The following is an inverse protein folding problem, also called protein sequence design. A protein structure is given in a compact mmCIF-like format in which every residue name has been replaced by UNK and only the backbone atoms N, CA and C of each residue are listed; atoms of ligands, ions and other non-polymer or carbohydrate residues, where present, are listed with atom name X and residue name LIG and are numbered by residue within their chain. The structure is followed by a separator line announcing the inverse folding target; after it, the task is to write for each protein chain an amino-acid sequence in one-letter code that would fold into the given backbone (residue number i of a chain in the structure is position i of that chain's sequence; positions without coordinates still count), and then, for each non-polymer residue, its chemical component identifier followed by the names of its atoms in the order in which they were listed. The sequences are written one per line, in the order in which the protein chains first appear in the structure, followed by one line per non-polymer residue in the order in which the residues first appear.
data_IF_008742323663
#
_entry.id   IF_008742323663
#
_cell.length_a   1.000
_cell.length_b   1.000
_cell.length_c   1.000
_cell.angle_alpha   90.00
_cell.angle_beta   90.00
_cell.angle_gamma   90.00
#
_symmetry.space_group_name_H-M   'P 1'
#
loop_
_entity.id
_entity.type
_entity.pdbx_description
1 polymer ?
#
# COMPACT_ATOMS: atom_id res chain seq x y z
N UNK A 1 -30.89 -49.98 42.02
CA UNK A 1 -29.82 -49.45 41.75
C UNK A 1 -28.43 -49.70 42.33
N UNK A 2 -28.14 -50.42 40.87
CA UNK A 2 -26.74 -50.89 40.74
C UNK A 2 -25.85 -49.39 40.52
N UNK A 3 -25.04 -49.71 41.20
CA UNK A 3 -23.64 -48.44 41.44
C UNK A 3 -22.64 -49.33 40.25
N UNK A 4 -22.48 -48.52 39.44
CA UNK A 4 -21.58 -48.47 38.44
C UNK A 4 -20.19 -48.76 39.11
N UNK A 5 -19.48 -49.53 38.81
CA UNK A 5 -18.06 -49.89 39.53
C UNK A 5 -17.25 -49.04 38.67
N UNK A 6 -16.67 -47.97 39.40
CA UNK A 6 -15.81 -46.86 38.95
C UNK A 6 -14.32 -47.16 38.47
N UNK A 7 -13.99 -47.56 37.26
CA UNK A 7 -12.83 -47.79 36.31
C UNK A 7 -12.06 -46.96 37.37
N UNK A 8 -10.71 -47.92 37.78
CA UNK A 8 -9.73 -47.58 38.82
C UNK A 8 -8.56 -46.70 37.82
N UNK A 9 -8.33 -45.57 37.11
CA UNK A 9 -7.83 -45.02 36.47
C UNK A 9 -6.02 -46.01 36.93
N UNK A 10 -5.84 -46.30 36.28
CA UNK A 10 -4.04 -46.51 36.53
C UNK A 10 -3.77 -45.43 36.40
N UNK A 11 -2.84 -45.12 37.83
CA UNK A 11 -1.57 -44.22 37.60
C UNK A 11 -1.27 -44.23 36.37
N UNK A 12 -0.70 -42.73 35.30
CA UNK A 12 -0.07 -42.52 34.56
C UNK A 12 1.65 -42.81 34.77
N UNK A 13 2.32 -43.48 34.30
CA UNK A 13 3.74 -43.62 34.80
C UNK A 13 4.42 -42.39 34.87
N UNK A 14 5.49 -42.42 35.77
CA UNK A 14 6.13 -40.49 35.72
C UNK A 14 6.43 -40.09 34.34
N UNK A 15 6.40 -39.27 34.04
CA UNK A 15 6.59 -38.18 32.65
C UNK A 15 8.24 -38.23 32.60
N UNK A 16 9.24 -38.70 32.06
CA UNK A 16 11.02 -38.41 32.46
C UNK A 16 10.78 -36.97 32.04
N UNK A 17 12.03 -36.21 32.39
CA UNK A 17 12.42 -34.90 32.06
C UNK A 17 12.30 -34.88 30.88
N UNK A 18 13.25 -35.64 30.07
CA UNK A 18 13.58 -35.87 28.52
C UNK A 18 12.18 -35.39 27.64
N UNK A 19 11.15 -36.44 28.24
CA UNK A 19 9.66 -36.37 27.22
C UNK A 19 9.02 -35.16 27.55
N UNK A 20 9.16 -34.43 28.44
CA UNK A 20 8.87 -33.26 28.40
C UNK A 20 9.69 -32.19 27.81
N UNK A 21 10.76 -32.17 27.46
CA UNK A 21 11.55 -31.21 26.74
C UNK A 21 11.08 -31.65 25.15
N UNK A 22 11.22 -33.06 24.88
CA UNK A 22 10.88 -33.28 23.53
C UNK A 22 9.33 -32.78 23.04
N UNK A 23 8.82 -32.93 24.05
CA UNK A 23 7.36 -32.21 23.86
C UNK A 23 7.42 -30.83 23.48
N UNK A 24 8.13 -30.27 24.75
CA UNK A 24 8.16 -28.44 24.24
C UNK A 24 8.93 -28.09 23.51
N UNK A 25 9.91 -28.73 22.93
CA UNK A 25 10.77 -28.66 21.44
C UNK A 25 9.91 -29.07 20.55
N UNK A 26 8.92 -30.38 20.33
CA UNK A 26 8.33 -30.44 19.03
C UNK A 26 7.14 -29.39 18.32
N UNK A 27 6.70 -28.39 19.23
CA UNK A 27 6.22 -27.59 18.39
C UNK A 27 7.12 -26.63 17.48
N UNK A 28 7.73 -26.42 18.06
CA UNK A 28 8.88 -25.38 17.54
C UNK A 28 9.64 -25.65 16.33
N UNK A 29 9.93 -27.01 16.25
CA UNK A 29 10.33 -27.37 15.49
C UNK A 29 10.21 -27.75 14.28
N UNK A 30 8.52 -28.31 14.75
CA UNK A 30 7.47 -29.11 13.62
C UNK A 30 7.28 -27.36 12.99
N UNK A 31 7.02 -26.51 13.78
CA UNK A 31 6.85 -24.85 12.53
C UNK A 31 8.40 -25.00 12.49
N UNK A 32 9.31 -24.63 12.72
CA UNK A 32 10.54 -24.13 11.49
C UNK A 32 10.67 -25.30 10.26
N UNK A 33 10.66 -26.88 10.89
CA UNK A 33 10.52 -27.66 9.35
C UNK A 33 9.35 -27.30 8.56
N UNK A 34 7.86 -27.04 8.95
CA UNK A 34 6.85 -26.61 8.07
C UNK A 34 7.48 -25.12 7.42
N UNK A 35 8.59 -23.86 7.80
CA UNK A 35 8.91 -22.83 7.16
C UNK A 35 9.59 -23.25 6.17
N UNK A 36 10.49 -24.16 6.29
CA UNK A 36 12.06 -24.26 5.55
C UNK A 36 11.03 -25.07 4.15
N UNK A 37 9.75 -26.41 4.11
CA UNK A 37 9.20 -26.52 3.26
C UNK A 37 8.50 -25.54 2.80
N UNK A 38 7.95 -24.78 2.79
CA UNK A 38 6.91 -23.83 2.83
C UNK A 38 8.24 -23.02 1.52
N UNK A 39 9.22 -22.33 2.19
CA UNK A 39 10.32 -21.60 1.85
C UNK A 39 11.01 -22.28 0.69
N UNK A 40 11.07 -23.47 0.62
CA UNK A 40 11.67 -24.00 -0.83
C UNK A 40 10.36 -24.70 -1.66
N UNK A 41 9.08 -24.80 -1.03
CA UNK A 41 8.10 -24.26 -2.40
C UNK A 41 7.78 -22.89 -2.60
N UNK A 42 8.20 -21.88 -2.34
CA UNK A 42 8.20 -20.67 -3.05
C UNK A 42 9.16 -20.44 -3.85
N UNK A 43 10.44 -21.12 -3.46
CA UNK A 43 11.74 -21.28 -4.27
C UNK A 43 11.10 -21.70 -5.75
N UNK A 44 10.92 -22.92 -5.56
CA UNK A 44 10.53 -23.55 -6.72
C UNK A 44 9.04 -22.54 -7.53
N UNK A 45 8.01 -21.79 -6.80
CA UNK A 45 6.81 -21.75 -7.32
C UNK A 45 6.96 -20.09 -7.75
N UNK A 46 7.98 -19.50 -7.06
CA UNK A 46 8.05 -17.96 -7.35
C UNK A 46 7.01 -17.24 -6.16
N UNK A 47 7.31 -16.35 -5.95
CA UNK A 47 5.99 -15.34 -5.19
C UNK A 47 6.12 -14.42 -6.19
N UNK A 48 4.46 -13.40 -6.19
CA UNK A 48 4.56 -12.16 -6.67
C UNK A 48 5.36 -10.95 -5.98
N UNK A 49 6.16 -9.88 -6.35
CA UNK A 49 6.41 -8.70 -5.96
C UNK A 49 6.02 -7.96 -6.85
N UNK A 50 5.48 -6.83 -6.59
CA UNK A 50 5.17 -5.33 -7.25
C UNK A 50 6.41 -5.00 -8.10
N UNK A 51 6.33 -5.38 -9.14
CA UNK A 51 7.65 -4.43 -10.30
C UNK A 51 8.18 -3.40 -10.16
N UNK A 52 7.17 -2.34 -10.14
CA UNK A 52 7.77 -1.06 -9.60
C UNK A 52 8.39 -1.10 -8.01
N UNK A 53 9.77 -0.44 -8.53
CA UNK A 53 10.34 0.18 -7.23
C UNK A 53 11.03 1.20 -7.78
N UNK A 54 9.80 2.09 -7.30
CA UNK A 54 10.07 3.84 -7.34
C UNK A 54 10.00 4.20 -5.66
N UNK A 55 11.13 5.32 -5.81
CA UNK A 55 10.87 6.38 -4.64
C UNK A 55 10.47 7.60 -4.67
N UNK A 56 10.28 8.27 -5.95
CA UNK A 56 9.43 9.08 -6.53
C UNK A 56 7.79 8.84 -5.55
N UNK A 57 7.61 10.36 -5.21
CA UNK A 57 6.52 10.83 -4.35
C UNK A 57 4.84 10.71 -5.65
N UNK A 58 4.30 10.31 -5.85
CA UNK A 58 3.12 10.19 -6.87
C UNK A 58 2.10 11.05 -6.00
N UNK A 59 1.72 11.33 -4.70
CA UNK A 59 0.47 12.17 -3.98
C UNK A 59 0.96 12.88 -2.55
N UNK A 60 0.67 14.16 -2.20
CA UNK A 60 1.08 14.33 -0.98
C UNK A 60 -0.02 14.84 -0.68
N UNK A 61 -0.46 14.51 0.64
CA UNK A 61 -1.67 15.29 1.10
C UNK A 61 -1.40 17.09 1.31
N UNK A 62 -2.05 18.04 1.33
CA UNK A 62 -2.30 19.20 0.81
C UNK A 62 -1.98 20.10 2.59
N UNK A 63 -2.55 19.04 3.40
CA UNK A 63 -2.85 19.84 4.59
C UNK A 63 -1.89 18.89 5.57
N UNK A 64 -1.40 17.90 5.18
CA UNK A 64 -0.29 16.77 5.48
C UNK A 64 1.25 17.49 6.01
N UNK A 65 1.92 16.89 6.43
CA UNK A 65 3.03 17.17 7.22
C UNK A 65 4.11 17.15 6.10
N UNK A 66 4.01 16.31 5.07
CA UNK A 66 4.90 16.33 3.77
C UNK A 66 4.97 17.65 3.30
N UNK A 67 3.51 17.91 2.46
CA UNK A 67 3.00 19.48 2.21
C UNK A 67 3.80 20.52 2.82
N UNK A 68 3.56 20.60 4.61
CA UNK A 68 4.17 22.01 4.83
C UNK A 68 5.45 21.59 5.03
N UNK A 69 6.08 20.73 5.28
CA UNK A 69 7.47 20.55 4.89
C UNK A 69 8.53 20.86 3.29
N UNK A 70 6.99 21.53 2.69
CA UNK A 70 8.10 21.44 1.22
C UNK A 70 8.12 20.09 -0.15
N UNK A 71 7.87 18.93 0.49
CA UNK A 71 7.26 17.67 -0.57
C UNK A 71 6.61 18.12 -1.26
N UNK A 72 6.72 17.63 -2.50
CA UNK A 72 5.77 17.75 -3.86
C UNK A 72 5.75 16.56 -4.60
N UNK A 73 4.57 16.02 -5.14
CA UNK A 73 4.45 15.13 -6.15
C UNK A 73 5.46 15.71 -7.06
N UNK A 74 6.26 14.12 -7.68
CA UNK A 74 7.31 14.40 -8.62
C UNK A 74 8.83 14.17 -8.02
N UNK A 75 8.83 14.61 -6.37
CA UNK A 75 10.05 14.76 -5.83
C UNK A 75 10.41 12.80 -5.74
N UNK A 76 11.83 12.99 -5.67
CA UNK A 76 12.37 11.75 -6.04
C UNK A 76 13.27 11.39 -4.39
N UNK A 77 12.87 10.57 -3.63
CA UNK A 77 13.36 10.14 -2.05
C UNK A 77 14.71 9.67 -2.62
N UNK A 78 15.98 9.70 -1.64
CA UNK A 78 17.37 9.13 -1.96
C UNK A 78 17.24 8.80 -0.43
N UNK A 79 16.98 9.60 0.35
CA UNK A 79 17.31 8.66 2.02
C UNK A 79 15.93 9.15 3.42
N UNK A 80 16.12 8.75 3.67
CA UNK A 80 14.95 9.10 4.89
C UNK A 80 15.90 8.91 6.22
N UNK A 81 15.40 9.76 7.32
CA UNK A 81 16.34 9.60 8.84
C UNK A 81 17.58 9.42 8.06
N UNK A 82 18.59 9.97 7.12
CA UNK A 82 20.44 9.32 6.72
C UNK A 82 20.42 8.36 6.46
N UNK A 83 19.28 7.42 6.19
CA UNK A 83 19.50 6.12 5.45
C UNK A 83 18.81 6.02 3.91
N UNK A 84 19.84 5.89 2.86
CA UNK A 84 19.39 5.64 1.34
C UNK A 84 18.09 4.63 1.73
N UNK A 85 16.90 5.01 0.80
CA UNK A 85 16.11 3.82 0.31
C UNK A 85 15.82 3.46 -1.03
N UNK A 86 15.07 2.24 -1.50
CA UNK A 86 15.41 2.20 -2.58
C UNK A 86 14.10 2.02 -3.07
N UNK A 87 13.00 1.57 -2.51
CA UNK A 87 11.60 1.65 -2.61
C UNK A 87 10.87 2.01 -2.09
N UNK A 88 9.23 2.96 -2.39
CA UNK A 88 8.74 3.02 -1.58
C UNK A 88 7.67 2.01 -0.63
N UNK A 89 7.23 0.74 -0.58
CA UNK A 89 6.55 0.32 0.08
C UNK A 89 7.17 -0.56 1.00
N UNK A 90 6.67 -1.20 1.47
CA UNK A 90 7.40 -2.64 2.78
C UNK A 90 7.07 -3.75 1.57
N UNK A 91 7.95 -5.16 1.91
CA UNK A 91 8.41 -5.32 3.08
C UNK A 91 9.87 -4.54 3.40
N UNK A 92 10.62 -4.08 2.29
CA UNK A 92 12.05 -3.95 2.59
C UNK A 92 12.19 -2.96 3.84
N UNK A 93 13.28 -3.22 4.80
CA UNK A 93 13.85 -2.64 5.37
C UNK A 93 14.26 -1.21 4.94
N UNK A 94 14.59 -1.06 3.68
CA UNK A 94 15.18 0.31 2.93
C UNK A 94 14.20 1.06 2.30
N UNK A 95 12.97 0.56 2.97
CA UNK A 95 11.74 1.69 2.06
C UNK A 95 11.43 2.51 2.79
N UNK A 96 11.06 3.82 1.66
CA UNK A 96 10.42 5.09 2.49
C UNK A 96 9.38 4.74 3.77
N UNK A 97 8.19 3.97 3.58
CA UNK A 97 7.27 3.63 4.58
C UNK A 97 7.85 3.17 5.88
N UNK A 98 8.68 2.26 5.94
CA UNK A 98 9.05 1.60 6.69
C UNK A 98 10.57 2.46 7.90
N UNK A 99 11.30 3.54 7.16
CA UNK A 99 12.32 4.49 7.61
C UNK A 99 10.89 5.30 8.20
N UNK A 100 10.18 6.07 7.96
CA UNK A 100 9.15 6.93 8.28
C UNK A 100 8.67 6.02 9.60
N UNK A 101 8.24 4.86 9.71
CA UNK A 101 7.47 4.31 10.63
C UNK A 101 8.60 4.15 11.93
N UNK A 102 10.21 3.46 11.66
CA UNK A 102 11.18 3.04 12.54
C UNK A 102 11.66 4.29 13.03
N UNK A 103 11.59 5.86 12.24
CA UNK A 103 12.51 6.98 12.48
C UNK A 103 12.09 7.19 14.38
N UNK A 104 12.90 7.53 15.12
CA UNK A 104 12.90 8.36 16.59
C UNK A 104 12.38 9.54 16.84
N UNK A 105 12.96 10.94 15.72
CA UNK A 105 13.16 12.12 15.99
C UNK A 105 11.79 12.81 16.38
N UNK A 106 11.54 14.03 15.96
CA UNK A 106 10.43 14.87 16.32
C UNK A 106 10.45 15.31 14.40
N UNK A 107 11.08 15.26 13.79
CA UNK A 107 11.66 15.36 12.63
C UNK A 107 12.05 14.53 11.79
N UNK A 108 12.15 14.40 10.66
CA UNK A 108 12.48 13.45 10.05
C UNK A 108 13.14 14.40 8.78
N UNK A 109 14.21 13.46 8.92
CA UNK A 109 15.12 14.27 7.90
C UNK A 109 14.79 13.54 6.10
N UNK A 110 14.44 14.19 5.12
CA UNK A 110 14.04 13.44 3.59
C UNK A 110 15.17 14.47 2.99
N UNK A 111 15.94 13.56 2.16
CA UNK A 111 17.02 13.78 1.16
C UNK A 111 16.27 13.82 -0.03
N UNK A 112 15.85 14.44 -1.00
CA UNK A 112 15.00 14.37 -2.18
C UNK A 112 15.88 14.87 -3.16
N UNK A 113 15.73 14.85 -4.62
CA UNK A 113 15.51 15.34 -5.81
C UNK A 113 14.71 15.88 -7.03
N UNK A 114 14.38 17.17 -7.28
CA UNK A 114 13.44 17.98 -8.02
C UNK A 114 14.28 18.34 -8.67
N UNK A 115 13.70 18.07 -9.86
CA UNK A 115 13.98 19.01 -11.24
C UNK A 115 16.12 18.78 -11.25
N UNK A 116 16.55 17.86 -10.81
CA UNK A 116 17.91 17.79 -10.89
C UNK A 116 18.52 17.99 -9.78
N UNK A 117 18.12 18.84 -8.73
CA UNK A 117 18.84 19.20 -7.50
C UNK A 117 18.31 18.83 -6.36
N UNK A 118 19.53 18.17 -5.57
CA UNK A 118 19.28 17.65 -4.21
C UNK A 118 18.63 18.83 -3.42
N UNK A 119 17.54 18.52 -2.11
CA UNK A 119 16.96 19.17 -1.24
C UNK A 119 16.80 18.14 -0.28
N UNK A 120 16.39 19.34 1.42
CA UNK A 120 16.04 18.24 2.40
C UNK A 120 14.84 19.42 2.64
N UNK A 121 14.00 18.14 3.06
CA UNK A 121 12.48 18.20 3.87
C UNK A 121 12.74 17.65 5.35
N UNK A 122 12.11 18.43 6.25
CA UNK A 122 11.90 17.64 7.73
C UNK A 122 10.22 17.51 8.10
N UNK A 123 9.62 16.66 7.32
CA UNK A 123 8.01 17.01 8.09
C UNK A 123 7.48 16.10 9.31
N UNK A 124 7.47 16.79 10.03
CA UNK A 124 6.76 16.59 11.69
C UNK A 124 5.70 15.46 11.49
N UNK A 125 6.10 13.73 11.64
CA UNK A 125 4.91 12.99 11.52
C UNK A 125 4.16 13.25 12.33
N UNK A 126 2.89 12.58 11.58
CA UNK A 126 1.75 12.45 12.58
C UNK A 126 1.14 10.89 13.11
N UNK A 127 0.65 10.90 14.25
CA UNK A 127 -0.11 9.35 14.21
C UNK A 127 -1.73 9.44 14.36
N UNK A 128 -2.47 8.44 13.61
CA UNK A 128 -3.87 8.75 13.89
C UNK A 128 -4.08 8.52 15.45
N UNK A 129 -5.32 8.85 16.09
CA UNK A 129 -5.16 8.57 17.10
C UNK A 129 -6.41 7.27 17.16
N UNK A 130 -5.67 6.59 18.40
CA UNK A 130 -6.02 4.94 18.41
C UNK A 130 -7.05 5.15 20.32
N UNK A 131 -8.23 4.33 19.74
CA UNK A 131 -8.74 3.69 20.71
C UNK A 131 -7.48 3.50 22.04
N UNK A 132 -7.84 3.37 23.18
CA UNK A 132 -6.85 3.02 24.38
C UNK A 132 -6.48 1.39 24.00
N UNK A 133 -7.29 0.69 23.95
CA UNK A 133 -6.94 -1.05 23.24
C UNK A 133 -7.18 -1.41 21.74
N UNK A 134 -6.64 -0.19 21.22
CA UNK A 134 -5.58 -0.43 19.56
C UNK A 134 -4.79 -0.16 19.92
N UNK A 135 -3.74 -1.36 18.26
CA UNK A 135 -2.09 -0.95 18.78
C UNK A 135 -2.04 0.60 18.17
N UNK A 136 -0.92 1.21 18.82
CA UNK A 136 -0.28 2.50 18.41
C UNK A 136 -0.74 2.91 17.03
N UNK A 137 -1.08 3.92 16.43
CA UNK A 137 -0.93 3.91 14.93
C UNK A 137 0.42 4.38 14.69
N UNK A 138 0.42 4.41 13.02
CA UNK A 138 2.16 3.94 12.61
C UNK A 138 2.39 5.96 11.98
N UNK A 139 3.66 5.70 12.48
CA UNK A 139 4.33 7.58 12.04
C UNK A 139 4.08 7.45 10.24
N UNK A 140 3.45 8.88 10.04
CA UNK A 140 3.05 9.04 8.42
C UNK A 140 3.38 10.64 8.25
N UNK A 141 3.60 10.44 7.27
CA UNK A 141 3.86 11.79 6.65
C UNK A 141 2.36 12.23 6.04
N UNK A 142 2.13 11.25 5.15
CA UNK A 142 1.49 11.39 4.13
C UNK A 142 1.38 11.73 2.65
N UNK A 143 2.20 10.95 2.67
CA UNK A 143 2.52 10.82 0.92
C UNK A 143 2.59 9.00 0.19
N UNK A 144 2.13 9.25 -0.92
CA UNK A 144 2.11 7.93 -1.55
C UNK A 144 3.06 7.67 -2.54
N UNK A 145 3.51 6.57 -3.09
CA UNK A 145 3.75 6.50 -4.38
C UNK A 145 3.80 6.88 -5.54
N UNK A 146 4.46 7.08 -6.82
CA UNK A 146 4.03 7.45 -8.10
C UNK A 146 3.82 6.18 -8.29
N UNK A 147 2.31 5.81 -9.47
CA UNK A 147 2.53 5.15 -10.19
C UNK A 147 1.23 5.77 -10.88
N UNK A 148 1.21 4.90 -12.15
CA UNK A 148 0.71 5.21 -13.36
C UNK A 148 -0.89 4.29 -13.01
N UNK A 149 -1.65 5.36 -13.40
CA UNK A 149 -3.02 4.65 -13.03
C UNK A 149 -3.44 4.62 -14.75
N UNK A 150 -4.27 3.51 -15.07
CA UNK A 150 -4.94 3.30 -16.15
C UNK A 150 -6.61 3.13 -16.09
N UNK A 151 -7.61 3.59 -16.50
CA UNK A 151 -8.49 2.86 -16.53
C UNK A 151 -9.54 1.32 -16.99
N UNK A 152 -9.64 0.95 -15.93
CA UNK A 152 -9.98 -0.58 -15.75
C UNK A 152 -11.48 -1.33 -16.34
N UNK A 153 -12.22 -0.34 -15.46
CA UNK A 153 -13.66 -0.15 -15.79
C UNK A 153 -14.47 0.85 -15.59
N UNK A 154 -15.82 1.00 -16.45
CA UNK A 154 -16.47 2.10 -16.83
C UNK A 154 -17.89 2.01 -16.48
N UNK A 155 -18.28 2.70 -15.58
CA UNK A 155 -19.96 2.70 -15.53
C UNK A 155 -20.74 2.63 -16.71
N UNK A 156 -21.84 1.67 -17.46
CA UNK A 156 -22.50 2.15 -18.11
C UNK A 156 -23.14 3.41 -18.15
N UNK A 157 -23.61 4.27 -19.22
CA UNK A 157 -24.26 5.25 -18.77
C UNK A 157 -23.92 6.55 -17.98
N UNK A 158 -22.86 6.51 -17.49
CA UNK A 158 -21.91 7.36 -17.15
C UNK A 158 -21.03 9.01 -17.04
N UNK A 159 -20.93 9.59 -16.72
CA UNK A 159 -20.16 10.69 -17.13
C UNK A 159 -18.74 10.10 -17.80
N UNK A 160 -18.36 9.00 -17.79
CA UNK A 160 -17.00 8.89 -18.11
C UNK A 160 -17.15 8.05 -19.56
N UNK A 161 -18.24 7.22 -19.41
CA UNK A 161 -19.36 6.45 -20.90
C UNK A 161 -19.27 7.34 -21.74
N UNK A 162 -19.76 8.39 -21.20
CA UNK A 162 -21.08 9.43 -22.32
C UNK A 162 -19.58 10.24 -22.98
N UNK A 163 -18.10 10.81 -22.45
CA UNK A 163 -16.89 11.07 -22.67
C UNK A 163 -16.43 10.42 -23.84
N UNK A 164 -16.70 8.97 -23.78
CA UNK A 164 -16.09 8.17 -24.35
C UNK A 164 -15.29 7.60 -23.97
N UNK A 165 -14.40 7.62 -22.42
CA UNK A 165 -13.41 6.85 -22.06
C UNK A 165 -13.06 5.30 -22.19
N UNK A 166 -12.05 4.56 -22.59
CA UNK A 166 -12.22 3.22 -22.80
C UNK A 166 -11.10 2.69 -21.62
N UNK A 167 -10.89 1.38 -21.58
CA UNK A 167 -10.36 0.84 -20.61
C UNK A 167 -9.05 0.23 -21.35
N UNK A 168 -7.96 0.76 -20.69
CA UNK A 168 -6.46 1.43 -21.12
C UNK A 168 -6.41 2.76 -21.33
N UNK A 169 -6.97 3.74 -21.05
CA UNK A 169 -6.58 5.03 -21.25
C UNK A 169 -5.67 5.15 -19.84
N UNK A 170 -4.76 5.75 -20.11
CA UNK A 170 -3.53 5.95 -18.70
C UNK A 170 -4.17 7.68 -18.66
N UNK A 171 -4.28 7.65 -17.11
CA UNK A 171 -4.48 9.33 -16.98
C UNK A 171 -3.26 10.05 -16.67
N UNK A 172 -2.87 11.49 -17.16
CA UNK A 172 -1.94 11.76 -17.58
C UNK A 172 -2.09 12.64 -16.58
N UNK A 173 -3.24 13.85 -16.68
CA UNK A 173 -3.23 15.16 -15.89
C UNK A 173 -4.57 15.00 -15.50
N UNK A 174 -4.84 15.89 -14.13
CA UNK A 174 -6.33 16.06 -13.91
C UNK A 174 -6.27 17.43 -13.62
N UNK A 175 -7.59 18.50 -14.40
CA UNK A 175 -7.55 19.97 -14.58
C UNK A 175 -6.32 20.74 -14.56
N UNK A 176 -5.33 20.17 -15.60
CA UNK A 176 -4.32 20.51 -16.50
C UNK A 176 -2.59 20.04 -15.22
N UNK A 177 -3.08 19.57 -13.95
CA UNK A 177 -2.41 19.28 -12.70
C UNK A 177 -1.73 17.98 -13.18
N UNK A 178 -0.23 17.65 -13.77
CA UNK A 178 0.08 15.92 -13.89
C UNK A 178 -0.52 15.13 -12.54
N UNK A 179 -1.00 14.12 -13.02
CA UNK A 179 -1.28 12.99 -12.05
C UNK A 179 0.06 12.04 -11.75
N UNK A 180 0.30 11.78 -11.13
CA UNK A 180 1.41 10.52 -10.77
C UNK A 180 1.08 9.40 -9.63
N UNK A 181 -0.32 9.23 -9.43
CA UNK A 181 -1.01 8.41 -7.78
C UNK A 181 -2.19 8.40 -8.90
N UNK A 182 -3.15 7.30 -8.26
CA UNK A 182 -4.66 6.86 -8.53
C UNK A 182 -5.08 7.88 -6.86
N UNK A 183 -4.74 7.97 -6.31
CA UNK A 183 -4.81 8.64 -5.56
C UNK A 183 -5.42 10.29 -5.42
N UNK A 184 -4.65 10.87 -6.19
CA UNK A 184 -4.82 12.16 -6.60
C UNK A 184 -6.65 12.12 -7.14
N UNK A 185 -6.77 11.17 -7.92
CA UNK A 185 -8.51 10.95 -8.64
C UNK A 185 -9.38 10.43 -7.43
N UNK A 186 -8.49 9.39 -6.42
CA UNK A 186 -9.79 9.33 -5.02
C UNK A 186 -10.14 10.16 -4.26
N UNK A 187 -9.11 10.83 -4.30
CA UNK A 187 -9.38 12.25 -3.41
C UNK A 187 -10.42 13.43 -3.49
N UNK A 188 -10.06 13.47 -5.31
CA UNK A 188 -11.10 14.14 -5.88
C UNK A 188 -12.55 13.77 -5.95
N UNK A 189 -12.35 12.30 -5.93
CA UNK A 189 -14.07 11.49 -6.02
C UNK A 189 -14.21 11.34 -4.31
N UNK A 190 -13.81 11.69 -3.59
CA UNK A 190 -14.22 12.27 -2.16
C UNK A 190 -14.61 13.13 -2.25
N UNK A 191 -13.90 14.20 -2.53
CA UNK A 191 -14.65 15.71 -2.25
C UNK A 191 -15.34 15.99 -3.23
N UNK A 192 -16.07 14.83 -3.88
CA UNK A 192 -17.37 15.51 -4.31
C UNK A 192 -18.61 15.53 -3.66
N UNK A 193 -18.71 14.38 -2.82
CA UNK A 193 -19.65 14.58 -1.29
C UNK A 193 -20.28 15.70 -1.43
N UNK A 194 -19.33 17.05 -1.65
CA UNK A 194 -19.80 18.42 -1.40
C UNK A 194 -20.44 18.53 -2.60
N UNK A 195 -21.60 19.00 -2.84
CA UNK A 195 -22.33 19.48 -4.19
C UNK A 195 -22.01 20.28 -5.40
N UNK A 196 -21.22 21.47 -4.41
CA UNK A 196 -20.35 22.90 -4.94
C UNK A 196 -19.06 21.79 -5.86
N UNK A 197 -18.74 21.12 -5.38
CA UNK A 197 -16.97 20.37 -5.88
C UNK A 197 -17.95 19.85 -6.98
N UNK A 198 -18.81 18.70 -6.79
CA UNK A 198 -19.05 17.83 -7.87
C UNK A 198 -19.91 18.37 -9.09
N UNK A 199 -20.28 19.72 -8.81
CA UNK A 199 -21.22 20.38 -10.01
C UNK A 199 -19.82 21.34 -11.12
N UNK A 200 -18.97 21.41 -10.34
CA UNK A 200 -17.74 21.97 -11.50
C UNK A 200 -17.33 20.61 -12.18
N UNK A 201 -17.01 20.73 -13.28
CA UNK A 201 -15.85 20.20 -14.69
C UNK A 201 -15.25 19.81 -14.47
N UNK A 202 -14.74 18.50 -14.49
CA UNK A 202 -13.01 18.03 -14.59
C UNK A 202 -12.77 17.48 -15.46
N UNK A 203 -11.67 18.35 -16.02
CA UNK A 203 -10.35 17.92 -17.25
C UNK A 203 -9.98 16.84 -16.90
N UNK A 204 -9.61 15.60 -17.25
CA UNK A 204 -9.05 14.64 -17.70
C UNK A 204 -7.76 14.71 -18.86
N UNK A 205 -6.63 14.76 -19.00
CA UNK A 205 -5.90 14.21 -19.87
C UNK A 205 -5.55 12.87 -20.22
N UNK A 206 -5.71 12.61 -20.80
CA UNK A 206 -5.39 10.73 -21.25
C UNK A 206 -4.93 10.78 -22.28
N UNK A 207 -3.99 9.37 -22.24
CA UNK A 207 -3.30 8.90 -23.69
C UNK A 207 -3.37 7.60 -23.64
N UNK A 208 -3.97 7.38 -24.86
CA UNK A 208 -4.01 6.10 -25.39
C UNK A 208 -3.90 5.92 -26.76
N UNK A 209 -2.93 5.14 -26.29
CA UNK A 209 -1.70 4.75 -26.99
C UNK A 209 -0.75 5.68 -27.36
N UNK A 210 -0.74 6.16 -28.58
CA UNK A 210 0.20 7.26 -28.63
C UNK A 210 -0.46 8.63 -28.29
N UNK A 211 -2.20 8.88 -28.22
CA UNK A 211 -2.28 9.87 -28.66
C UNK A 211 -3.14 10.43 -27.74
N UNK A 212 -2.77 12.12 -26.75
CA UNK A 212 -3.09 12.88 -26.17
C UNK A 212 -4.86 13.10 -25.98
N UNK A 213 -6.01 12.46 -25.41
CA UNK A 213 -6.92 13.18 -25.48
C UNK A 213 -7.57 14.01 -24.01
N UNK A 214 -8.04 14.98 -24.09
CA UNK A 214 -8.77 15.94 -23.45
C UNK A 214 -10.10 15.84 -23.32
N UNK A 215 -10.38 15.21 -22.26
CA UNK A 215 -12.22 15.13 -21.69
C UNK A 215 -12.38 15.89 -20.62
N UNK A 216 -13.66 16.50 -21.01
CA UNK A 216 -14.65 16.69 -19.30
C UNK A 216 -15.45 16.54 -19.13
N UNK A 217 -15.33 15.85 -17.88
CA UNK A 217 -16.88 15.03 -17.05
C UNK A 217 -17.41 16.51 -16.07
N UNK A 218 -18.63 15.76 -15.79
CA UNK A 218 -19.22 16.27 -14.45
C UNK A 218 -19.45 15.38 -13.51
N UNK A 219 -19.44 14.99 -12.69
CA UNK A 219 -19.70 14.10 -11.70
C UNK A 219 -21.69 13.92 -11.45
N UNK A 220 -22.14 12.78 -11.94
CA UNK A 220 -23.66 13.16 -11.96
C UNK A 220 -24.13 11.66 -10.75
N UNK A 221 -24.70 11.70 -10.06
CA UNK A 221 -25.07 10.85 -9.36
C UNK A 221 -25.40 9.35 -10.26
N UNK A 222 -25.03 8.03 -9.55
CA UNK A 222 -25.11 7.04 -9.64
C UNK A 222 -26.20 6.68 -10.15
N UNK A 223 -26.78 5.88 -11.26
CA UNK A 223 -28.28 5.58 -11.61
C UNK A 223 -28.85 4.04 -10.30
N UNK A 224 -27.83 3.55 -9.61
CA UNK A 224 -28.26 2.86 -8.61
C UNK A 224 -28.32 2.86 -7.56
N UNK A 225 -29.34 3.23 -6.92
CA UNK A 225 -29.52 3.73 -5.45
C UNK A 225 -28.66 3.78 -4.14
N UNK A 226 -27.52 2.72 -4.43
CA UNK A 226 -26.76 2.44 -3.28
C UNK A 226 -25.71 3.52 -2.80
N UNK A 227 -25.45 4.38 -4.57
CA UNK A 227 -24.30 5.04 -4.16
C UNK A 227 -24.87 6.93 -3.77
N UNK A 228 -25.01 7.05 -3.23
CA UNK A 228 -25.39 8.42 -3.01
C UNK A 228 -24.52 9.86 -3.25
N UNK A 229 -23.24 9.55 -3.31
CA UNK A 229 -22.60 10.46 -3.79
C UNK A 229 -22.48 10.93 -5.25
N UNK A 230 -22.05 11.76 -5.91
CA UNK A 230 -22.21 11.81 -7.18
C UNK A 230 -20.08 11.05 -7.53
N UNK A 231 -20.52 10.77 -9.27
CA UNK A 231 -19.28 10.28 -9.47
C UNK A 231 -18.88 10.08 -10.83
N UNK A 232 -17.72 10.29 -10.99
CA UNK A 232 -17.43 10.15 -12.86
C UNK A 232 -18.19 9.19 -13.66
N UNK A 233 -17.90 7.65 -13.07
CA UNK A 233 -18.27 6.93 -12.99
C UNK A 233 -16.74 5.92 -13.62
N UNK A 234 -15.76 5.53 -13.44
CA UNK A 234 -14.78 5.01 -13.32
C UNK A 234 -15.00 4.30 -12.12
N UNK A 235 -15.30 2.66 -12.13
CA UNK A 235 -15.39 1.94 -11.26
C UNK A 235 -14.35 1.22 -10.97
N UNK A 236 -13.42 1.12 -12.06
CA UNK A 236 -11.91 0.56 -11.52
C UNK A 236 -11.16 1.30 -11.85
N UNK A 237 -9.72 1.37 -11.55
CA UNK A 237 -8.55 1.72 -11.94
C UNK A 237 -7.42 0.62 -11.96
N UNK A 238 -6.69 0.28 -12.68
CA UNK A 238 -5.55 -0.68 -12.81
C UNK A 238 -4.36 0.08 -12.01
N UNK A 239 -3.10 0.33 -11.84
CA UNK A 239 -2.04 0.47 -11.50
C UNK A 239 -0.75 0.17 -11.89
N UNK A 240 0.37 0.92 -12.25
CA UNK A 240 1.44 0.33 -13.02
C UNK A 240 2.09 -0.81 -12.11
N UNK A 241 1.53 -1.33 -10.67
CA UNK A 241 2.22 -2.19 -9.92
C UNK A 241 1.17 -3.61 -9.87
N UNK A 242 0.27 -3.28 -10.94
CA UNK A 242 -0.61 -4.87 -10.93
C UNK A 242 0.24 -5.55 -11.76
N UNK A 243 1.09 -5.51 -12.60
CA UNK A 243 2.45 -6.18 -13.08
C UNK A 243 3.13 -7.29 -12.28
N UNK A 244 2.79 -7.61 -11.45
CA UNK A 244 3.65 -8.92 -10.70
C UNK A 244 4.91 -9.24 -11.47
N UNK A 245 5.94 -8.98 -10.83
CA UNK A 245 6.83 -9.97 -11.60
C UNK A 245 7.26 -10.81 -10.54
N UNK A 246 7.16 -12.32 -10.92
CA UNK A 246 7.21 -13.28 -9.66
C UNK A 246 8.90 -13.52 -9.97
N UNK A 247 9.29 -13.61 -8.46
CA UNK A 247 10.80 -13.95 -7.96
C UNK A 247 10.55 -14.98 -7.21
N UNK A 248 11.76 -15.58 -7.23
CA UNK A 248 12.33 -16.88 -6.54
C UNK A 248 13.22 -16.97 -5.68
N UNK A 249 12.86 -16.01 -4.83
CA UNK A 249 14.06 -15.97 -3.32
C UNK A 249 14.60 -17.16 -3.10
N UNK A 250 15.69 -17.59 -2.73
CA UNK A 250 16.77 -18.71 -2.16
C UNK A 250 15.66 -18.61 -0.71
N UNK A 251 15.77 -20.49 -0.23
CA UNK A 251 15.22 -20.13 1.60
C UNK A 251 16.02 -19.64 2.44
N UNK A 252 17.09 -19.37 1.95
CA UNK A 252 17.73 -18.60 3.11
C UNK A 252 18.01 -17.04 2.90
N UNK A 253 17.57 -16.33 2.07
CA UNK A 253 17.24 -15.06 1.70
C UNK A 253 16.42 -14.86 2.05
N UNK A 254 15.08 -15.48 2.73
CA UNK A 254 13.72 -15.69 2.90
C UNK A 254 13.87 -15.94 4.45
N UNK A 255 14.92 -16.57 5.11
CA UNK A 255 14.86 -16.56 6.32
C UNK A 255 15.63 -15.08 7.15
N UNK A 256 16.65 -15.02 6.47
CA UNK A 256 17.18 -13.30 6.39
C UNK A 256 16.26 -12.19 6.64
N UNK A 257 15.46 -12.23 5.69
CA UNK A 257 14.70 -11.12 5.41
C UNK A 257 13.49 -11.16 6.44
N UNK A 258 13.12 -12.53 6.69
CA UNK A 258 12.07 -12.51 8.09
C UNK A 258 13.31 -12.20 9.42
N UNK A 259 14.44 -12.60 9.59
CA UNK A 259 14.65 -12.29 10.51
C UNK A 259 15.28 -10.69 11.04
N UNK A 260 15.50 -9.99 10.01
CA UNK A 260 15.81 -8.46 10.14
C UNK A 260 14.01 -7.85 10.41
N UNK A 261 13.35 -8.08 10.32
CA UNK A 261 12.10 -7.61 10.92
C UNK A 261 11.60 -7.98 12.27
N UNK A 262 12.39 -8.51 13.38
CA UNK A 262 12.29 -8.37 14.38
C UNK A 262 12.93 -7.49 15.34
#
# INVERSE_FOLDING_TARGET
GKAEDGEKKEPLPPISAMDKIIVAFAGPLFSFGLAVVFAVVVWFVGKPVEADKTTTIGWVDLNGPAWKSGLRPGDKILEVDNQPVSQFAPPAQDSVTWRIIASEGTNIPIKYVRDGKEAMAYPVPIRRATKWYERKAMRQILVAPAHEAFVHDIATNSPAAVAGLQRGDKLVALNGEKVSSVLSLLHLEESMTNPAVAAKPVTMTLLRGSNLLEKTLVAEKPIKPTDATPSLGVLAWLTSTNTAQMTHPSPWLQIEQSVGQI
#
